data_IF_791539720599
#
_entry.id   IF_791539720599
#
_cell.length_a   1.000
_cell.length_b   1.000
_cell.length_c   1.000
_cell.angle_alpha   90.00
_cell.angle_beta   90.00
_cell.angle_gamma   90.00
#
_symmetry.space_group_name_H-M   'P 1'
#
loop_
_entity.id
_entity.type
_entity.pdbx_description
1 polymer ?
#
# COMPACT_ATOMS: atom_id res chain seq x y z
N UNK A 1 -13.22 -76.34 -72.85
CA UNK A 1 -14.18 -76.77 -72.50
C UNK A 1 -13.75 -75.42 -71.41
N UNK A 2 -14.49 -74.42 -71.75
CA UNK A 2 -15.66 -73.92 -70.72
C UNK A 2 -15.44 -74.56 -69.01
N UNK A 3 -15.82 -73.63 -68.03
CA UNK A 3 -16.27 -72.72 -67.75
C UNK A 3 -15.78 -71.94 -66.44
N UNK A 4 -15.91 -70.41 -66.25
CA UNK A 4 -15.41 -69.57 -64.73
C UNK A 4 -16.47 -69.73 -63.97
N UNK A 5 -16.05 -69.13 -62.59
CA UNK A 5 -16.54 -68.33 -61.85
C UNK A 5 -15.72 -67.62 -61.03
N UNK A 6 -16.51 -66.13 -60.96
CA UNK A 6 -16.35 -64.68 -60.08
C UNK A 6 -16.34 -64.64 -58.54
N UNK A 7 -14.68 -63.71 -58.62
CA UNK A 7 -14.68 -63.17 -57.71
C UNK A 7 -14.58 -63.52 -56.04
N UNK A 8 -14.36 -62.30 -55.02
CA UNK A 8 -14.50 -60.97 -54.96
C UNK A 8 -13.20 -60.59 -54.44
N UNK A 9 -12.53 -58.92 -54.80
CA UNK A 9 -11.39 -58.05 -54.01
C UNK A 9 -11.37 -58.14 -52.37
N UNK A 10 -10.47 -58.59 -51.62
CA UNK A 10 -10.67 -57.91 -50.06
C UNK A 10 -9.66 -56.31 -49.97
N UNK A 11 -9.96 -55.15 -50.45
CA UNK A 11 -9.62 -53.57 -50.01
C UNK A 11 -10.27 -53.77 -48.54
N UNK A 12 -9.30 -53.46 -47.61
CA UNK A 12 -9.55 -52.23 -46.98
C UNK A 12 -8.62 -52.27 -45.40
N UNK A 13 -8.34 -51.06 -45.54
CA UNK A 13 -7.69 -50.81 -44.46
C UNK A 13 -6.70 -50.06 -43.96
N UNK A 14 -5.92 -49.76 -43.39
CA UNK A 14 -4.84 -49.28 -42.77
C UNK A 14 -5.27 -48.30 -41.82
N UNK A 15 -5.68 -48.80 -40.58
CA UNK A 15 -6.16 -47.89 -39.52
C UNK A 15 -5.27 -47.06 -38.93
N UNK A 16 -5.11 -45.72 -39.53
CA UNK A 16 -3.97 -44.68 -39.30
C UNK A 16 -4.82 -44.36 -37.53
N UNK A 17 -4.48 -44.67 -36.34
CA UNK A 17 -5.01 -44.09 -35.33
C UNK A 17 -4.58 -42.73 -34.91
N UNK A 18 -5.60 -41.96 -35.56
CA UNK A 18 -5.53 -40.25 -35.45
C UNK A 18 -5.08 -39.86 -33.26
N UNK A 19 -4.09 -39.92 -33.06
CA UNK A 19 -4.57 -39.37 -31.66
C UNK A 19 -4.41 -38.40 -31.48
N UNK A 20 -5.57 -38.39 -31.32
CA UNK A 20 -5.81 -36.29 -30.93
C UNK A 20 -5.05 -36.32 -29.59
N UNK A 21 -3.82 -35.39 -29.58
CA UNK A 21 -3.52 -34.83 -28.13
C UNK A 21 -4.64 -33.63 -27.82
N UNK A 22 -5.56 -33.79 -27.09
CA UNK A 22 -6.06 -32.70 -26.69
C UNK A 22 -4.76 -32.09 -25.23
N UNK A 23 -4.72 -30.54 -26.22
CA UNK A 23 -3.89 -29.67 -25.14
C UNK A 23 -4.59 -29.14 -24.17
N UNK A 24 -4.68 -29.77 -22.89
CA UNK A 24 -4.96 -29.07 -21.79
C UNK A 24 -4.47 -27.81 -21.66
N UNK A 25 -4.76 -26.58 -22.22
CA UNK A 25 -4.66 -25.62 -21.24
C UNK A 25 -4.91 -25.29 -20.11
N UNK A 26 -4.24 -25.75 -19.25
CA UNK A 26 -4.58 -24.96 -17.75
C UNK A 26 -4.30 -24.17 -17.34
N UNK A 27 -5.26 -23.33 -17.48
CA UNK A 27 -5.27 -21.92 -16.83
C UNK A 27 -4.26 -21.78 -15.72
N UNK A 28 -2.74 -21.01 -16.35
CA UNK A 28 -2.00 -20.33 -15.25
C UNK A 28 -2.57 -19.53 -14.41
N UNK A 29 -2.97 -19.53 -13.34
CA UNK A 29 -4.14 -18.42 -11.94
C UNK A 29 -2.26 -17.41 -11.66
N UNK A 30 -2.25 -16.50 -12.87
CA UNK A 30 -1.56 -15.62 -12.42
C UNK A 30 -1.93 -14.69 -11.38
N UNK A 31 -1.31 -15.45 -9.80
CA UNK A 31 -2.07 -14.55 -8.96
C UNK A 31 -1.61 -12.71 -9.33
N UNK A 32 -2.36 -11.94 -9.89
CA UNK A 32 -2.28 -10.83 -9.57
C UNK A 32 -1.97 -10.39 -8.65
N UNK A 33 -0.23 -9.85 -8.33
CA UNK A 33 0.34 -9.39 -7.28
C UNK A 33 -0.06 -7.68 -7.30
N UNK A 34 -0.98 -7.47 -6.50
CA UNK A 34 -1.37 -5.45 -6.46
C UNK A 34 -0.26 -5.42 -6.84
N UNK A 35 -0.35 -3.69 -7.49
CA UNK A 35 0.90 -3.02 -7.47
C UNK A 35 1.08 -1.91 -6.51
N UNK A 36 2.08 -1.43 -6.09
CA UNK A 36 2.05 -0.89 -4.35
C UNK A 36 1.16 -0.01 -4.76
N UNK A 37 0.74 0.82 -5.74
CA UNK A 37 0.01 2.14 -5.70
C UNK A 37 -2.09 1.00 -5.12
N UNK A 38 -2.23 0.43 -5.99
CA UNK A 38 -3.14 -0.56 -5.40
C UNK A 38 -3.23 -1.07 -3.84
N UNK A 39 -2.15 -1.27 -3.26
CA UNK A 39 -1.92 -1.69 -2.01
C UNK A 39 -2.38 -0.62 -1.11
N UNK A 40 -1.68 0.96 -1.21
CA UNK A 40 -1.90 1.77 -0.87
C UNK A 40 -3.02 2.27 -0.35
N UNK A 41 -4.36 2.04 -1.12
CA UNK A 41 -5.52 2.85 -1.57
C UNK A 41 -6.41 1.81 -0.46
N UNK A 42 -6.62 2.98 0.81
CA UNK A 42 -7.54 2.58 2.04
C UNK A 42 -7.60 3.42 2.86
N UNK A 43 -7.90 3.21 4.29
CA UNK A 43 -8.38 3.78 5.79
C UNK A 43 -7.08 3.10 6.45
N UNK A 44 -6.34 3.41 6.90
CA UNK A 44 -5.63 3.15 8.26
C UNK A 44 -5.76 4.18 9.61
N UNK A 45 -5.65 2.93 10.47
CA UNK A 45 -5.42 3.82 11.87
C UNK A 45 -3.79 3.84 11.94
N UNK A 46 -3.27 4.47 13.00
CA UNK A 46 -1.74 4.62 13.55
C UNK A 46 -1.83 4.16 14.43
N UNK A 47 -0.53 2.51 14.44
CA UNK A 47 -0.38 1.79 15.28
C UNK A 47 0.97 2.38 16.88
N UNK A 48 1.63 3.00 15.73
CA UNK A 48 2.66 3.67 16.39
C UNK A 48 3.66 4.42 15.86
N UNK A 49 4.42 5.84 16.60
CA UNK A 49 5.07 6.78 15.83
C UNK A 49 6.20 6.76 16.97
N UNK A 50 7.49 6.25 16.61
CA UNK A 50 8.38 6.34 17.17
C UNK A 50 9.46 7.65 16.09
N UNK A 51 10.40 8.62 17.23
CA UNK A 51 11.44 9.26 17.00
C UNK A 51 12.89 8.86 17.22
N UNK A 52 13.67 8.75 16.41
CA UNK A 52 14.90 8.72 16.56
C UNK A 52 16.13 9.83 16.70
N UNK A 53 16.25 9.92 17.76
CA UNK A 53 16.93 11.58 18.03
C UNK A 53 18.79 10.89 17.72
N UNK A 54 19.54 11.69 17.19
CA UNK A 54 21.04 11.40 17.24
C UNK A 54 21.49 11.14 18.33
N UNK A 55 21.17 11.36 19.45
CA UNK A 55 21.13 10.80 20.78
C UNK A 55 20.42 10.77 21.90
N UNK A 56 20.62 10.32 22.51
CA UNK A 56 19.55 8.80 23.83
C UNK A 56 18.61 7.88 22.79
N UNK A 57 18.03 7.32 23.39
CA UNK A 57 16.69 6.24 23.09
C UNK A 57 15.54 6.81 22.10
N UNK A 58 15.17 5.93 21.42
CA UNK A 58 14.02 6.16 20.84
C UNK A 58 12.88 6.54 21.59
N UNK A 59 12.10 7.69 20.99
CA UNK A 59 11.01 8.14 21.77
C UNK A 59 9.80 8.13 21.05
N UNK A 60 8.50 6.86 21.95
CA UNK A 60 7.60 6.55 21.76
C UNK A 60 7.13 8.35 21.79
N UNK A 61 6.16 8.79 20.76
CA UNK A 61 5.33 9.84 20.54
C UNK A 61 3.83 10.11 21.41
N UNK A 62 3.41 8.63 21.51
CA UNK A 62 1.75 8.72 21.93
C UNK A 62 0.78 8.88 21.10
N UNK A 63 1.20 8.92 20.17
CA UNK A 63 -0.14 9.58 18.96
C UNK A 63 -1.02 8.52 18.63
N UNK A 64 -2.56 8.89 18.24
CA UNK A 64 -3.45 8.40 17.46
C UNK A 64 -3.50 8.69 16.54
N UNK A 65 -3.89 8.35 15.33
CA UNK A 65 -4.03 8.84 13.99
C UNK A 65 -4.98 8.47 13.24
N UNK A 66 -5.07 8.81 11.60
CA UNK A 66 -5.81 8.67 10.46
C UNK A 66 -4.78 8.57 9.46
N UNK A 67 -5.11 7.97 8.39
CA UNK A 67 -4.56 8.05 6.91
C UNK A 67 -5.22 6.96 6.07
N UNK A 68 -5.51 8.26 4.72
CA UNK A 68 -6.26 7.78 4.14
C UNK A 68 -5.83 8.09 2.53
N UNK A 69 -5.58 6.97 1.66
CA UNK A 69 -5.71 7.03 0.25
C UNK A 69 -6.68 6.98 -0.44
N UNK A 70 -7.02 7.42 -1.59
CA UNK A 70 -7.80 6.91 -2.84
C UNK A 70 -7.59 6.34 -3.89
N UNK A 71 -8.57 5.98 -4.68
CA UNK A 71 -8.65 5.74 -6.02
C UNK A 71 -8.03 6.65 -6.82
N UNK A 72 -8.45 7.91 -6.26
CA UNK A 72 -8.23 8.96 -7.58
C UNK A 72 -6.36 10.17 -7.08
N UNK A 73 -5.57 9.01 -6.59
CA UNK A 73 -4.70 9.83 -6.16
C UNK A 73 -4.22 10.83 -5.06
N UNK A 74 -5.47 11.21 -4.29
CA UNK A 74 -5.73 12.18 -3.06
C UNK A 74 -5.61 10.94 -1.37
N UNK A 75 -4.45 12.15 -0.93
CA UNK A 75 -4.39 11.57 0.72
C UNK A 75 -4.60 12.56 1.41
N UNK A 76 -4.96 11.86 2.93
CA UNK A 76 -5.11 12.47 3.65
C UNK A 76 -4.21 11.84 5.06
N UNK A 77 -3.94 12.84 5.86
CA UNK A 77 -3.35 12.33 6.88
C UNK A 77 -3.38 13.25 8.47
N UNK A 78 -3.76 12.58 9.72
CA UNK A 78 -4.00 13.50 10.48
C UNK A 78 -3.51 12.28 11.88
N UNK A 79 -2.88 13.09 13.02
CA UNK A 79 -3.17 12.48 14.24
C UNK A 79 -2.43 13.57 15.33
N UNK A 80 -2.86 13.18 16.46
CA UNK A 80 -2.46 14.01 18.02
C UNK A 80 -2.23 13.34 18.80
N UNK A 81 -1.41 13.38 19.67
CA UNK A 81 -1.24 13.36 21.25
C UNK A 81 -2.40 12.74 21.86
N UNK A 82 -2.41 11.36 22.13
CA UNK A 82 -3.52 10.65 23.14
C UNK A 82 -3.78 11.40 24.11
N UNK A 83 -3.16 12.39 24.52
CA UNK A 83 -3.18 13.16 25.97
C UNK A 83 -3.87 14.92 26.20
N UNK A 84 -3.59 14.70 24.67
CA UNK A 84 -4.12 16.24 24.21
C UNK A 84 -5.70 16.67 25.00
N UNK A 85 -6.56 15.64 24.95
CA UNK A 85 -7.95 15.50 25.34
C UNK A 85 -8.12 16.22 27.13
N UNK A 86 -6.72 15.50 27.67
CA UNK A 86 -6.15 15.88 29.06
C UNK A 86 -5.87 17.60 29.13
N UNK A 87 -5.14 17.40 28.26
CA UNK A 87 -4.07 18.68 28.62
C UNK A 87 -5.34 19.62 28.30
N UNK A 88 -5.87 19.86 27.04
CA UNK A 88 -6.93 20.81 27.22
C UNK A 88 -7.57 20.85 28.11
N UNK A 89 -8.65 20.12 28.92
CA UNK A 89 -9.22 19.93 30.11
C UNK A 89 -8.67 20.86 31.67
N UNK A 90 -7.41 20.66 31.56
CA UNK A 90 -6.41 21.32 32.10
C UNK A 90 -6.09 22.72 32.44
N UNK A 91 -6.28 23.51 31.05
CA UNK A 91 -5.77 24.78 30.58
C UNK A 91 -7.01 25.28 30.61
N UNK A 92 -8.59 25.27 30.78
CA UNK A 92 -9.77 25.92 31.13
C UNK A 92 -9.78 26.44 32.56
N UNK A 93 -10.36 27.46 32.57
CA UNK A 93 -11.45 28.25 31.75
C UNK A 93 -10.55 29.96 30.92
N UNK A 94 -9.88 30.36 31.50
CA UNK A 94 -8.94 31.22 30.69
C UNK A 94 -8.26 30.94 29.86
N UNK A 95 -7.19 30.07 29.79
CA UNK A 95 -6.65 29.43 28.99
C UNK A 95 -6.67 29.60 27.34
N UNK A 96 -5.34 29.86 26.56
CA UNK A 96 -5.46 29.92 24.67
C UNK A 96 -5.99 28.23 24.56
N UNK A 97 -6.60 28.65 23.33
CA UNK A 97 -6.83 27.07 23.07
C UNK A 97 -5.56 25.85 22.69
N UNK A 98 -5.94 24.76 23.19
CA UNK A 98 -4.26 23.91 22.99
C UNK A 98 -4.69 23.38 22.10
N UNK A 99 -3.62 23.16 21.18
CA UNK A 99 -3.23 22.53 19.43
C UNK A 99 -2.10 21.71 19.67
N UNK A 100 -2.23 21.05 19.28
CA UNK A 100 -1.49 19.68 19.21
C UNK A 100 -1.38 18.37 17.93
N UNK A 101 -0.15 18.09 17.62
CA UNK A 101 -0.44 17.28 15.91
C UNK A 101 0.01 17.89 14.90
N UNK A 102 -0.35 17.04 13.87
CA UNK A 102 -0.91 16.87 12.35
C UNK A 102 -1.82 16.95 11.93
N UNK A 103 -2.11 17.68 10.89
CA UNK A 103 -2.93 17.25 9.89
C UNK A 103 -2.67 18.13 8.44
N UNK A 104 -3.10 17.23 7.85
CA UNK A 104 -2.76 17.65 6.11
C UNK A 104 -3.43 16.95 4.82
N UNK A 105 -3.55 17.12 4.07
CA UNK A 105 -3.87 16.78 2.86
C UNK A 105 -3.37 16.91 1.48
N UNK A 106 -3.55 16.12 0.07
CA UNK A 106 -3.24 16.72 -1.32
C UNK A 106 -2.73 15.34 -1.46
N UNK A 107 -2.32 15.44 -2.79
CA UNK A 107 -1.95 14.73 -4.38
C UNK A 107 -0.88 13.63 -3.46
N UNK A 108 -1.01 12.13 -3.57
CA UNK A 108 0.40 11.34 -3.42
C UNK A 108 0.41 10.96 -4.98
N UNK A 109 2.04 10.31 -4.76
CA UNK A 109 2.72 10.10 -5.92
C UNK A 109 3.93 8.35 -5.05
N UNK A 110 3.68 7.46 -5.88
CA UNK A 110 4.84 6.35 -5.39
C UNK A 110 5.45 6.17 -6.30
N UNK A 111 6.84 5.88 -5.55
CA UNK A 111 8.08 5.29 -6.62
C UNK A 111 8.31 3.85 -5.89
N UNK A 112 7.71 2.90 -6.58
CA UNK A 112 7.91 1.43 -6.35
C UNK A 112 9.08 0.78 -6.32
N UNK A 113 10.01 1.73 -7.14
CA UNK A 113 11.26 0.66 -7.38
C UNK A 113 12.05 1.58 -5.97
N UNK A 114 11.91 2.83 -5.72
CA UNK A 114 12.89 3.41 -4.36
C UNK A 114 11.88 3.15 -3.00
N UNK A 115 10.87 2.96 -3.16
CA UNK A 115 10.41 2.79 -2.10
C UNK A 115 9.33 3.97 -1.09
N UNK A 116 9.44 4.53 -2.11
CA UNK A 116 8.76 6.33 -1.93
C UNK A 116 7.52 6.09 -1.81
N UNK A 117 6.86 6.71 -0.93
CA UNK A 117 5.84 7.73 -1.31
C UNK A 117 5.82 9.30 -0.96
N UNK A 118 5.49 9.76 -1.85
CA UNK A 118 5.54 11.42 -1.83
C UNK A 118 4.24 12.10 -1.72
N UNK A 119 3.91 12.39 -0.41
CA UNK A 119 2.45 13.44 -0.16
C UNK A 119 2.84 14.99 -0.60
N UNK A 120 2.13 15.16 -1.72
CA UNK A 120 2.35 16.85 -2.27
C UNK A 120 1.12 17.41 -1.07
N UNK A 121 1.70 18.42 -0.48
CA UNK A 121 0.84 19.46 0.77
C UNK A 121 0.17 20.18 -0.16
N UNK A 122 -1.09 20.02 0.17
CA UNK A 122 -2.05 20.78 -0.66
C UNK A 122 -3.11 21.93 0.57
N UNK A 123 -3.13 21.53 2.00
CA UNK A 123 -3.72 21.64 2.85
C UNK A 123 -3.07 21.03 4.25
N UNK A 124 -2.94 22.21 5.47
CA UNK A 124 -2.35 21.98 6.44
C UNK A 124 -2.66 22.72 7.55
N UNK A 125 -3.99 22.73 8.43
CA UNK A 125 -4.55 23.85 9.10
C UNK A 125 -3.87 24.01 10.51
N UNK A 126 -2.74 22.98 10.88
CA UNK A 126 -2.01 22.81 11.74
C UNK A 126 -0.50 22.95 11.85
N UNK A 127 -0.08 23.26 10.46
CA UNK A 127 0.98 23.06 9.89
C UNK A 127 1.14 23.89 8.90
N UNK A 128 0.82 25.26 8.70
CA UNK A 128 0.41 25.78 7.32
C UNK A 128 1.80 26.02 6.39
N UNK A 129 3.22 25.96 6.79
CA UNK A 129 4.58 25.96 5.99
C UNK A 129 4.44 25.04 5.41
N UNK A 130 3.84 23.79 5.75
CA UNK A 130 4.27 22.68 4.96
C UNK A 130 2.88 22.38 3.79
N UNK A 131 2.40 23.84 3.56
CA UNK A 131 1.44 23.99 1.94
C UNK A 131 2.60 24.02 0.61
N UNK A 132 2.29 23.39 -0.34
CA UNK A 132 3.14 23.20 -1.40
C UNK A 132 4.37 23.01 -1.12
N UNK A 133 4.70 22.29 -0.13
CA UNK A 133 5.77 21.71 0.15
C UNK A 133 5.83 19.65 -0.54
N UNK A 134 6.53 19.40 -0.57
CA UNK A 134 6.51 17.73 -0.31
C UNK A 134 6.93 16.72 0.85
N UNK A 135 6.15 15.78 1.32
CA UNK A 135 6.02 14.86 2.59
C UNK A 135 6.75 13.93 1.79
N UNK A 136 8.44 13.65 1.97
CA UNK A 136 8.42 12.62 1.11
C UNK A 136 8.49 11.12 2.71
N UNK A 137 8.48 10.14 2.42
CA UNK A 137 8.48 8.69 3.07
C UNK A 137 8.92 7.40 2.56
N UNK A 138 9.97 6.87 3.02
CA UNK A 138 10.23 5.71 2.68
C UNK A 138 9.16 4.90 3.04
N UNK A 139 8.45 3.34 2.49
CA UNK A 139 7.42 2.76 3.05
C UNK A 139 8.00 1.35 2.84
N UNK A 140 7.24 0.76 3.54
CA UNK A 140 7.32 -0.92 3.66
C UNK A 140 6.02 -1.27 3.89
N UNK A 141 5.71 -2.24 3.62
CA UNK A 141 4.15 -2.84 3.66
C UNK A 141 4.99 -4.59 4.39
N UNK A 142 3.74 -4.71 5.57
CA UNK A 142 3.85 -5.73 6.39
C UNK A 142 2.81 -6.74 6.57
N UNK A 143 1.78 -7.77 5.65
CA UNK A 143 0.09 -7.94 5.79
C UNK A 143 -0.64 -6.65 5.84
N UNK A 144 -1.21 -6.07 7.43
CA UNK A 144 -2.15 -5.66 6.95
C UNK A 144 -1.33 -3.75 7.38
N UNK A 145 -0.21 -3.99 7.52
CA UNK A 145 1.05 -2.92 8.58
C UNK A 145 1.10 -1.94 6.79
N UNK A 146 1.14 -1.12 7.16
CA UNK A 146 2.32 -0.06 6.55
C UNK A 146 2.88 1.37 6.90
N UNK A 147 4.06 0.77 7.18
CA UNK A 147 4.91 1.66 7.56
C UNK A 147 5.92 2.47 6.68
N UNK A 148 5.45 4.04 7.20
CA UNK A 148 6.68 5.27 6.63
C UNK A 148 7.31 5.95 7.25
N UNK A 149 8.51 5.88 7.19
CA UNK A 149 10.04 6.62 7.74
C UNK A 149 10.23 7.41 6.99
N UNK A 150 10.97 8.59 7.82
CA UNK A 150 11.23 9.53 7.48
C UNK A 150 12.71 9.39 7.00
N UNK A 151 14.05 9.98 6.61
CA UNK A 151 15.17 10.01 6.87
C UNK A 151 15.70 11.29 6.25
N UNK A 152 16.94 11.44 7.62
CA UNK A 152 17.80 12.75 7.24
C UNK A 152 18.73 12.86 5.63
N UNK A 153 19.17 13.47 5.29
CA UNK A 153 19.98 13.75 3.92
C UNK A 153 21.08 12.55 3.78
N UNK A 154 21.61 12.06 4.94
CA UNK A 154 22.60 10.89 5.41
C UNK A 154 21.99 9.58 5.42
N UNK A 155 20.45 9.70 5.00
CA UNK A 155 19.43 8.32 5.23
C UNK A 155 19.46 7.20 6.49
N UNK A 156 19.84 8.10 7.51
CA UNK A 156 19.56 7.73 8.91
C UNK A 156 18.46 7.98 9.48
N UNK A 157 17.27 7.24 9.68
CA UNK A 157 15.65 7.11 10.08
C UNK A 157 15.81 7.30 10.79
N UNK A 158 14.72 8.77 11.01
CA UNK A 158 14.77 9.56 12.10
C UNK A 158 13.51 9.89 12.73
N UNK A 159 12.33 8.93 12.18
CA UNK A 159 11.24 9.25 12.39
C UNK A 159 10.38 7.36 11.89
N UNK A 160 9.94 6.86 12.36
CA UNK A 160 8.81 5.76 11.78
C UNK A 160 7.48 5.76 12.23
N UNK A 161 6.15 5.94 11.42
CA UNK A 161 5.02 6.04 11.46
C UNK A 161 4.32 4.40 11.18
N UNK A 162 3.62 3.68 12.36
CA UNK A 162 3.38 2.18 11.78
C UNK A 162 1.90 2.17 11.64
N UNK A 163 1.42 2.18 10.49
CA UNK A 163 -0.24 1.85 10.26
C UNK A 163 -1.06 0.44 10.04
N UNK A 164 -1.81 0.50 10.36
CA UNK A 164 -2.51 -0.53 9.91
C UNK A 164 -3.86 -0.33 9.27
N UNK A 165 -4.01 -0.87 8.14
CA UNK A 165 -4.93 -0.64 7.18
C UNK A 165 -6.40 -1.54 8.08
N UNK A 166 -7.17 -0.48 7.78
CA UNK A 166 -9.00 -0.57 7.98
C UNK A 166 -9.13 -1.89 7.29
N UNK A 167 -10.04 -2.75 7.80
CA UNK A 167 -11.07 -3.64 7.24
C UNK A 167 -12.48 -3.36 6.85
#
# INVERSE_FOLDING_TARGET
MHAGVTGPLKNSGAVVALALFLLVIVPVSVAQIMSDEERFIGDYELVSYFTFPEQGPARDMQYIGRLSYDEFGNMSGLGMPIDLPQTEAASQPEGERVIGGFAYWGRVSIDSKERIVTHHVEGSPMVPRWVGGDNVRHYEFDRDLLRLSLKNPEGRITATLTWRRLQ
#
